data_IF_665053975666
#
_entry.id   IF_665053975666
#
_cell.length_a   1.000
_cell.length_b   1.000
_cell.length_c   1.000
_cell.angle_alpha   90.00
_cell.angle_beta   90.00
_cell.angle_gamma   90.00
#
_symmetry.space_group_name_H-M   'P 1'
#
loop_
_entity.id
_entity.type
_entity.pdbx_description
1 polymer ?
#
# COMPACT_ATOMS: atom_id res chain seq x y z
N UNK A 1 -7.38 6.05 11.40
CA UNK A 1 -6.84 7.27 10.79
C UNK A 1 -5.92 7.45 9.54
N UNK A 2 -4.53 7.47 10.42
CA UNK A 2 -3.10 7.48 9.75
C UNK A 2 -3.24 6.68 8.47
N UNK A 3 -3.68 5.30 8.65
CA UNK A 3 -3.74 4.82 7.57
C UNK A 3 -4.43 5.18 6.30
N UNK A 4 -5.63 5.32 6.84
CA UNK A 4 -6.25 6.05 5.36
C UNK A 4 -5.14 7.54 4.78
N UNK A 5 -4.76 8.42 5.53
CA UNK A 5 -4.01 9.02 4.97
C UNK A 5 -2.48 8.79 3.92
N UNK A 6 -2.33 7.66 4.47
CA UNK A 6 -1.46 7.00 3.51
C UNK A 6 -1.76 6.32 2.41
N UNK A 7 -2.65 5.91 2.74
CA UNK A 7 -3.08 5.18 1.18
C UNK A 7 -3.37 6.38 0.24
N UNK A 8 -4.17 7.88 1.05
CA UNK A 8 -4.62 8.61 -0.16
C UNK A 8 -3.05 9.14 -0.62
N UNK A 9 -2.02 9.54 0.22
CA UNK A 9 -0.83 10.06 -0.06
C UNK A 9 -0.69 9.08 -1.51
N UNK A 10 -0.59 7.68 -1.22
CA UNK A 10 -0.13 6.87 -2.57
C UNK A 10 -0.64 6.71 -3.53
N UNK A 11 -2.60 7.42 -3.31
CA UNK A 11 -3.18 7.15 -4.88
C UNK A 11 -2.63 8.49 -5.41
N UNK A 12 -2.53 9.66 -4.75
CA UNK A 12 -2.26 10.98 -5.37
C UNK A 12 -0.86 10.93 -6.00
N UNK A 13 0.12 10.38 -5.03
CA UNK A 13 1.33 9.94 -6.20
C UNK A 13 1.31 8.72 -7.60
N UNK A 14 0.38 7.83 -6.90
CA UNK A 14 0.91 6.68 -7.97
C UNK A 14 -0.65 7.32 -9.36
N UNK A 15 -1.54 8.44 -9.44
CA UNK A 15 -2.24 8.89 -10.09
C UNK A 15 -1.15 9.98 -10.90
N UNK A 16 -0.15 10.98 -9.89
CA UNK A 16 0.47 11.93 -11.07
C UNK A 16 1.30 10.56 -11.63
N UNK A 17 2.01 9.76 -11.49
CA UNK A 17 2.78 8.65 -12.62
C UNK A 17 2.34 8.32 -13.61
N UNK A 18 0.68 7.82 -13.39
CA UNK A 18 -0.16 7.17 -14.46
C UNK A 18 -0.59 7.77 -14.83
N UNK A 19 -0.73 9.45 -15.34
CA UNK A 19 -1.70 10.28 -15.82
C UNK A 19 -0.75 11.20 -16.54
N UNK A 20 0.02 12.01 -15.79
CA UNK A 20 1.47 12.95 -16.40
C UNK A 20 2.48 12.26 -17.16
N UNK A 21 2.60 10.85 -16.87
CA UNK A 21 3.54 10.86 -18.23
C UNK A 21 4.97 11.56 -18.20
N UNK A 22 5.72 11.69 -19.08
CA UNK A 22 7.05 12.74 -18.98
C UNK A 22 6.66 14.24 -19.11
N UNK A 23 5.78 14.29 -19.10
CA UNK A 23 5.18 15.83 -19.36
C UNK A 23 5.89 16.75 -17.63
N UNK A 24 5.78 16.34 -16.58
CA UNK A 24 6.46 16.60 -15.34
C UNK A 24 7.88 15.63 -15.51
N UNK A 25 8.63 15.95 -16.65
CA UNK A 25 10.29 15.36 -16.48
C UNK A 25 10.80 16.44 -15.99
N UNK A 26 10.92 16.96 -14.87
CA UNK A 26 12.01 17.20 -14.00
C UNK A 26 12.52 16.18 -12.93
N UNK A 27 13.61 15.54 -12.92
CA UNK A 27 14.34 15.03 -11.61
C UNK A 27 13.80 14.82 -10.87
N UNK A 28 13.89 16.24 -10.07
CA UNK A 28 13.50 16.41 -9.35
C UNK A 28 12.41 16.47 -8.49
N UNK A 29 11.39 16.34 -9.57
CA UNK A 29 9.85 16.07 -9.34
C UNK A 29 10.16 14.83 -8.96
N UNK A 30 10.32 13.53 -9.90
CA UNK A 30 10.35 11.93 -9.73
C UNK A 30 11.07 11.75 -8.95
N UNK A 31 12.05 12.39 -7.90
CA UNK A 31 12.51 11.90 -7.10
C UNK A 31 11.50 12.43 -5.60
N UNK A 32 11.15 13.85 -5.72
CA UNK A 32 10.67 13.76 -4.30
C UNK A 32 9.15 13.31 -4.36
N UNK A 33 8.44 12.90 -5.29
CA UNK A 33 7.33 11.59 -5.47
C UNK A 33 8.12 10.57 -5.17
N UNK A 34 8.92 9.99 -5.59
CA UNK A 34 9.40 9.06 -4.97
C UNK A 34 9.67 8.61 -3.55
N UNK A 35 10.47 9.49 -2.91
CA UNK A 35 10.46 9.79 -1.43
C UNK A 35 9.25 9.93 -0.51
N UNK A 36 8.30 10.62 -0.93
CA UNK A 36 6.91 10.86 -0.54
C UNK A 36 6.33 9.64 -1.22
N UNK A 37 6.21 8.51 -1.74
CA UNK A 37 5.58 7.33 -1.86
C UNK A 37 6.58 6.76 -1.08
N UNK A 38 7.45 6.73 -0.90
CA UNK A 38 8.37 5.89 0.61
C UNK A 38 8.20 5.72 1.51
N UNK A 39 7.62 6.90 1.77
CA UNK A 39 7.60 7.67 3.25
C UNK A 39 5.85 7.20 3.54
N UNK A 40 4.93 6.93 2.48
CA UNK A 40 3.94 6.17 2.41
C UNK A 40 3.09 4.71 3.01
N UNK A 41 4.82 3.99 2.12
CA UNK A 41 4.67 2.68 2.19
C UNK A 41 5.51 2.01 3.79
N UNK A 42 6.56 3.09 3.48
CA UNK A 42 7.21 2.80 5.23
C UNK A 42 6.19 3.02 6.58
N UNK A 43 5.74 4.21 6.27
CA UNK A 43 4.43 4.17 7.39
C UNK A 43 3.00 3.36 7.22
N UNK A 44 2.72 3.03 6.20
CA UNK A 44 1.72 1.86 5.85
C UNK A 44 2.55 0.41 7.00
N UNK A 45 3.40 0.25 6.61
CA UNK A 45 4.63 -1.15 7.10
C UNK A 45 4.52 -0.78 8.76
N UNK A 46 5.02 0.37 9.42
CA UNK A 46 5.02 0.51 10.58
C UNK A 46 3.61 0.38 11.31
N UNK A 47 2.40 1.01 10.61
CA UNK A 47 1.31 1.33 11.49
C UNK A 47 0.50 -0.18 10.76
N UNK A 48 0.78 -0.91 10.64
CA UNK A 48 0.14 -2.28 10.37
C UNK A 48 0.47 -3.37 11.26
N UNK A 49 1.55 -2.98 12.39
CA UNK A 49 2.01 -3.58 13.71
C UNK A 49 0.75 -2.93 14.88
N UNK A 50 0.54 -1.79 14.60
CA UNK A 50 -0.68 -1.04 15.52
C UNK A 50 -2.00 -1.54 15.42
N UNK A 51 -2.41 -2.20 14.17
CA UNK A 51 -3.74 -2.63 13.86
C UNK A 51 -4.12 -4.13 15.17
N UNK A 52 -2.78 -4.58 15.46
CA UNK A 52 -2.97 -6.07 16.17
C UNK A 52 -3.26 -5.52 17.81
N UNK A 53 -2.51 -4.27 18.08
CA UNK A 53 -2.99 -3.59 19.05
C UNK A 53 -4.76 -3.24 19.25
N UNK A 54 -4.87 -2.51 18.23
CA UNK A 54 -6.42 -2.23 18.07
C UNK A 54 -7.66 -3.28 17.87
N UNK A 55 -6.59 -4.78 17.19
CA UNK A 55 -7.51 -5.29 17.09
C UNK A 55 -7.73 -6.61 18.56
N UNK A 56 -6.74 -6.25 19.39
CA UNK A 56 -7.13 -7.07 20.70
C UNK A 56 -6.98 -8.33 20.70
N UNK A 57 -6.02 -8.38 20.36
CA UNK A 57 -5.16 -10.04 19.98
C UNK A 57 -5.11 -10.78 20.86
N UNK A 58 -5.37 -11.57 21.83
CA UNK A 58 -4.36 -12.30 23.12
C UNK A 58 -3.22 -12.13 22.53
N UNK A 59 -2.27 -12.00 23.65
CA UNK A 59 -1.10 -11.98 23.84
C UNK A 59 -0.20 -13.21 23.63
N UNK A 60 -0.99 -14.51 23.42
CA UNK A 60 -0.73 -16.03 23.51
C UNK A 60 -0.90 -16.00 21.97
N UNK A 61 -1.56 -15.54 21.12
CA UNK A 61 -2.22 -15.64 19.66
C UNK A 61 -1.63 -15.03 18.78
N UNK A 62 -0.78 -13.65 19.28
CA UNK A 62 -0.36 -12.56 18.41
C UNK A 62 1.26 -12.77 17.87
N UNK A 63 2.17 -13.69 18.27
CA UNK A 63 3.11 -14.67 17.19
C UNK A 63 2.54 -15.27 16.09
N UNK A 64 1.17 -15.88 15.92
CA UNK A 64 0.91 -16.67 15.06
C UNK A 64 0.09 -15.58 14.47
N UNK A 65 -0.91 -14.66 14.29
CA UNK A 65 -1.28 -13.64 14.00
C UNK A 65 -0.60 -12.83 12.93
N UNK A 66 0.73 -12.43 13.69
CA UNK A 66 1.64 -11.58 13.14
C UNK A 66 2.80 -12.14 11.84
N UNK A 67 2.55 -13.86 12.15
CA UNK A 67 3.37 -14.89 10.96
C UNK A 67 2.44 -15.13 9.90
N UNK A 68 1.23 -15.05 10.47
CA UNK A 68 0.00 -15.84 8.97
C UNK A 68 -0.20 -14.01 8.08
N UNK A 69 -0.15 -12.75 9.15
CA UNK A 69 -0.47 -11.81 8.02
C UNK A 69 1.24 -11.10 7.21
N UNK A 70 1.95 -11.43 8.02
CA UNK A 70 2.93 -11.07 7.22
C UNK A 70 3.54 -11.86 6.25
N UNK A 71 3.33 -13.23 5.93
CA UNK A 71 2.98 -14.17 4.84
C UNK A 71 2.22 -13.26 3.58
N UNK A 72 0.99 -13.04 4.38
CA UNK A 72 0.19 -12.41 3.32
C UNK A 72 0.33 -11.21 2.96
N UNK A 73 0.78 -10.17 3.80
CA UNK A 73 1.61 -8.78 3.21
C UNK A 73 2.86 -8.53 2.67
N UNK A 74 3.38 -9.59 2.84
CA UNK A 74 5.09 -9.92 1.65
C UNK A 74 4.97 -10.31 0.43
N UNK A 75 3.79 -11.42 0.47
CA UNK A 75 3.39 -12.26 -0.88
C UNK A 75 3.41 -11.48 -2.12
N UNK A 76 2.70 -10.08 -1.89
CA UNK A 76 3.21 -8.69 -3.25
C UNK A 76 4.09 -8.83 -3.42
N UNK A 77 5.23 -8.34 -2.60
CA UNK A 77 6.81 -8.50 -3.21
C UNK A 77 7.08 -9.18 -4.07
N UNK A 78 6.74 -10.03 -4.39
CA UNK A 78 7.27 -11.49 -4.93
C UNK A 78 6.35 -11.01 -6.67
N UNK A 79 4.85 -11.06 -6.51
CA UNK A 79 4.42 -11.32 -7.43
C UNK A 79 4.19 -9.66 -8.50
N UNK A 80 4.46 -8.50 -7.53
CA UNK A 80 4.52 -7.30 -8.30
C UNK A 80 5.33 -6.90 -8.94
N UNK A 81 6.70 -7.27 -8.72
CA UNK A 81 8.15 -6.82 -9.46
C UNK A 81 8.00 -7.85 -10.57
N UNK A 82 7.14 -9.31 -10.63
CA UNK A 82 7.16 -9.95 -11.93
C UNK A 82 6.04 -9.14 -13.07
N UNK A 83 4.88 -9.06 -11.96
CA UNK A 83 3.95 -8.12 -13.32
C UNK A 83 4.64 -6.60 -13.68
N UNK A 84 5.40 -6.36 -12.80
CA UNK A 84 5.52 -4.56 -13.51
C UNK A 84 6.83 -5.34 -15.05
N UNK A 85 7.53 -6.21 -14.06
CA UNK A 85 8.83 -6.46 -15.38
C UNK A 85 7.72 -6.59 -16.47
N UNK A 86 6.80 -7.64 -16.69
CA UNK A 86 5.87 -8.29 -17.84
C UNK A 86 5.13 -7.18 -18.61
N UNK A 87 4.90 -5.70 -18.02
CA UNK A 87 3.91 -4.80 -18.34
C UNK A 87 5.04 -3.96 -18.76
N UNK A 88 6.17 -3.76 -18.37
CA UNK A 88 7.33 -2.98 -18.93
C UNK A 88 7.90 -3.79 -20.29
N UNK A 89 8.25 -4.71 -20.27
CA UNK A 89 8.96 -5.44 -21.05
C UNK A 89 7.75 -5.56 -22.24
N UNK A 90 6.76 -6.04 -22.52
CA UNK A 90 5.47 -5.73 -23.19
C UNK A 90 5.18 -4.55 -23.79
N UNK A 91 5.24 -3.01 -22.91
CA UNK A 91 5.51 -1.78 -23.46
C UNK A 91 6.22 -1.07 -23.40
N UNK A 92 7.20 -1.28 -24.31
CA UNK A 92 8.08 0.05 -24.62
C UNK A 92 7.94 1.22 -24.51
N UNK A 93 8.82 1.54 -23.54
CA UNK A 93 8.81 3.43 -23.31
C UNK A 93 7.65 3.93 -22.06
N UNK A 94 7.42 4.77 -22.30
CA UNK A 94 6.15 5.48 -21.35
C UNK A 94 5.06 4.05 -20.81
N UNK A 95 4.46 3.73 -21.39
CA UNK A 95 3.55 2.96 -21.38
C UNK A 95 3.56 2.02 -20.76
N UNK A 96 4.66 1.08 -20.22
CA UNK A 96 4.79 0.29 -19.76
C UNK A 96 4.59 0.69 -18.15
N UNK A 97 5.22 1.82 -18.07
CA UNK A 97 5.52 3.10 -16.80
C UNK A 97 3.72 2.78 -16.20
N UNK A 98 3.50 4.19 -17.46
CA UNK A 98 1.80 4.02 -16.99
C UNK A 98 0.67 3.09 -16.32
N UNK A 99 0.90 2.00 -17.40
CA UNK A 99 0.08 0.78 -17.23
C UNK A 99 0.84 -0.19 -15.46
N UNK A 100 1.91 -0.01 -15.32
CA UNK A 100 2.63 -0.39 -14.42
C UNK A 100 1.64 0.60 -12.82
N UNK A 101 2.01 1.88 -12.67
CA UNK A 101 1.35 2.93 -11.69
C UNK A 101 0.08 2.97 -11.97
N UNK A 102 -0.94 1.99 -12.94
CA UNK A 102 -2.44 2.09 -13.26
C UNK A 102 -2.57 1.31 -12.17
N UNK A 103 -1.72 -0.19 -12.36
CA UNK A 103 -1.65 -1.50 -11.48
C UNK A 103 -1.55 -1.12 -10.26
N UNK A 104 -0.55 -0.51 -9.35
CA UNK A 104 -0.26 0.05 -8.17
C UNK A 104 -1.57 1.08 -7.87
N UNK A 105 -2.43 1.72 -8.54
CA UNK A 105 -3.52 2.82 -8.16
C UNK A 105 -4.82 1.73 -7.97
N UNK A 106 -4.61 0.30 -8.67
CA UNK A 106 -6.14 0.10 -8.15
C UNK A 106 -5.50 -0.93 -7.02
N UNK A 107 -4.53 -1.19 -6.53
CA UNK A 107 -4.04 -2.16 -5.39
C UNK A 107 -3.96 -1.46 -4.31
N UNK A 108 -3.78 -0.13 -4.26
CA UNK A 108 -4.24 1.33 -3.27
C UNK A 108 -5.27 1.67 -3.23
N UNK A 109 -6.11 1.56 -4.10
CA UNK A 109 -8.10 1.26 -4.21
C UNK A 109 -8.25 0.50 -2.82
N UNK A 110 -8.34 -0.80 -3.63
CA UNK A 110 -8.67 -1.75 -2.74
C UNK A 110 -8.28 -1.78 -1.51
N UNK A 111 -6.34 -1.35 -1.12
CA UNK A 111 -6.33 -1.48 0.34
C UNK A 111 -6.67 0.02 1.44
N UNK A 112 -7.19 0.74 0.42
CA UNK A 112 -7.82 1.85 1.13
C UNK A 112 -9.20 1.57 1.62
N UNK A 113 -10.12 0.88 0.58
CA UNK A 113 -11.26 0.20 0.81
C UNK A 113 -11.28 -0.85 2.40
N UNK A 114 -10.57 -1.47 2.41
CA UNK A 114 -9.96 -2.08 3.24
C UNK A 114 -9.82 -1.53 4.63
N UNK A 115 -8.63 -0.96 4.32
CA UNK A 115 -8.64 -0.13 5.78
C UNK A 115 -10.36 0.79 6.00
N UNK A 116 -10.89 1.38 5.10
CA UNK A 116 -11.78 2.05 5.70
C UNK A 116 -13.24 1.09 6.26
N UNK A 117 -13.26 0.12 6.05
CA UNK A 117 -14.15 -0.96 5.89
C UNK A 117 -13.69 -1.57 7.73
N UNK A 118 -12.51 -1.55 7.64
CA UNK A 118 -11.94 -2.01 9.42
C UNK A 118 -12.09 -0.51 10.25
N UNK A 119 -12.04 0.52 9.64
CA UNK A 119 -12.78 1.64 11.25
C UNK A 119 -14.22 1.47 11.16
N UNK A 120 -14.89 0.63 10.25
CA UNK A 120 -16.47 0.54 10.62
C UNK A 120 -16.84 -0.67 10.73
N UNK A 121 -15.90 -1.59 11.47
CA UNK A 121 -16.37 -2.60 12.78
C UNK A 121 -16.53 -1.79 13.83
N UNK A 122 -17.31 -2.95 14.64
CA UNK A 122 -18.03 -2.59 15.98
C UNK A 122 -16.17 -2.90 16.38
N UNK A 123 -15.61 -2.06 17.63
CA UNK A 123 -15.02 -2.14 18.32
C UNK A 123 -15.57 -3.86 19.66
N UNK A 124 -14.99 -4.69 19.84
CA UNK A 124 -14.97 -5.64 19.92
C UNK A 124 -15.16 -5.13 21.69
N UNK A 125 -16.06 -5.00 22.64
CA UNK A 125 -15.78 -4.67 23.98
C UNK A 125 -14.99 -5.23 24.70
N UNK A 126 -14.17 -4.89 25.99
CA UNK A 126 -13.76 -6.03 26.76
C UNK A 126 -13.89 -7.60 26.84
N UNK A 127 -13.69 -8.46 26.55
CA UNK A 127 -13.88 -10.06 27.17
C UNK A 127 -14.34 -9.70 28.21
N UNK A 128 -15.33 -9.92 29.21
CA UNK A 128 -15.67 -9.57 30.37
C UNK A 128 -14.89 -10.93 30.74
N UNK A 129 -13.68 -11.26 31.56
CA UNK A 129 -12.83 -11.73 32.71
C UNK A 129 -14.01 -12.58 33.53
#
# INVERSE_FOLDING_TARGET
RMTLVCFGILMISHSLFAFTGQAMGSFSFILANTVVTGIAIFGLRGLYFALFEEGRIPLAMTGTAIGVVSVIGYTPDIYVAAIAGYLIDNNPGLLGFQKMFMCLLGTALIGAAAAYAFTRLPKIGPASQ
#
